data_IF_615203816052
#
_entry.id   IF_615203816052
#
_cell.length_a   1.000
_cell.length_b   1.000
_cell.length_c   1.000
_cell.angle_alpha   90.00
_cell.angle_beta   90.00
_cell.angle_gamma   90.00
#
_symmetry.space_group_name_H-M   'P 1'
#
loop_
_entity.id
_entity.type
_entity.pdbx_description
1 polymer ?
#
# COMPACT_ATOMS: atom_id res chain seq x y z
N UNK A 1 -3.28 11.71 -11.80
CA UNK A 1 -4.79 12.09 -11.62
C UNK A 1 -5.68 11.02 -12.29
N UNK A 2 -4.89 10.31 -13.26
CA UNK A 2 -5.64 9.59 -14.20
C UNK A 2 -5.37 8.16 -13.51
N UNK A 3 -4.33 8.08 -12.60
CA UNK A 3 -4.02 7.15 -12.06
C UNK A 3 -4.98 6.72 -10.93
N UNK A 4 -5.47 7.60 -10.39
CA UNK A 4 -5.85 7.08 -9.18
C UNK A 4 -7.27 7.08 -9.67
N UNK A 5 -7.72 7.17 -10.39
CA UNK A 5 -9.36 6.77 -11.02
C UNK A 5 -8.93 5.39 -11.82
N UNK A 6 -8.06 4.85 -11.94
CA UNK A 6 -8.03 3.50 -12.24
C UNK A 6 -7.71 2.62 -11.21
N UNK A 7 -7.08 3.07 -10.30
CA UNK A 7 -7.15 2.55 -8.91
C UNK A 7 -8.13 2.08 -8.17
N UNK A 8 -9.42 2.95 -8.19
CA UNK A 8 -10.81 3.18 -7.87
C UNK A 8 -11.32 2.26 -8.82
N UNK A 9 -11.07 2.08 -9.80
CA UNK A 9 -11.93 1.01 -10.61
C UNK A 9 -11.57 -0.70 -10.01
N UNK A 10 -10.35 -0.52 -9.63
CA UNK A 10 -9.56 -1.90 -9.34
C UNK A 10 -10.07 -1.90 -7.83
N UNK A 11 -9.89 -0.82 -7.10
CA UNK A 11 -10.37 -1.09 -6.00
C UNK A 11 -11.93 -1.63 -5.73
N UNK A 12 -12.47 -1.39 -6.55
CA UNK A 12 -14.39 -1.58 -6.33
C UNK A 12 -14.36 -2.81 -6.73
N UNK A 13 -13.60 -3.60 -7.29
CA UNK A 13 -13.82 -4.85 -7.91
C UNK A 13 -12.84 -6.10 -6.73
N UNK A 14 -11.94 -5.49 -6.29
CA UNK A 14 -11.73 -6.17 -5.08
C UNK A 14 -12.46 -6.32 -4.02
N UNK A 15 -12.48 -4.84 -3.86
CA UNK A 15 -13.28 -4.82 -2.56
C UNK A 15 -14.82 -6.31 -2.77
N UNK A 16 -15.77 -6.04 -3.57
CA UNK A 16 -16.32 -6.78 -3.70
C UNK A 16 -16.02 -8.45 -3.47
N UNK A 17 -14.78 -8.96 -3.63
CA UNK A 17 -14.49 -10.23 -2.83
C UNK A 17 -14.32 -9.82 -1.51
N UNK A 18 -14.30 -9.11 -0.98
CA UNK A 18 -13.93 -8.72 0.37
C UNK A 18 -14.97 -8.63 1.45
N UNK A 19 -15.93 -8.33 1.10
CA UNK A 19 -17.55 -7.92 1.46
C UNK A 19 -17.92 -8.47 2.39
N UNK A 20 -17.91 -9.70 2.35
CA UNK A 20 -18.21 -10.73 2.88
C UNK A 20 -17.78 -11.35 3.95
N UNK A 21 -16.92 -11.11 4.90
CA UNK A 21 -15.92 -11.47 5.20
C UNK A 21 -16.39 -11.00 6.77
N UNK A 22 -17.03 -10.84 7.08
CA UNK A 22 -17.60 -10.00 8.41
C UNK A 22 -16.80 -10.43 9.45
N UNK A 23 -16.81 -10.06 9.97
CA UNK A 23 -16.42 -10.38 10.87
C UNK A 23 -16.32 -10.25 12.16
N UNK A 24 -15.87 -10.45 12.74
CA UNK A 24 -15.63 -10.28 13.78
C UNK A 24 -14.60 -9.45 14.42
N UNK A 25 -14.46 -8.90 13.79
CA UNK A 25 -13.61 -8.09 14.65
C UNK A 25 -12.39 -7.88 14.03
N UNK A 26 -11.07 -7.95 14.75
CA UNK A 26 -10.23 -7.29 14.68
C UNK A 26 -9.62 -8.00 13.71
N UNK A 27 -9.61 -8.80 12.80
CA UNK A 27 -8.36 -9.32 12.13
C UNK A 27 -8.37 -8.25 11.06
N UNK A 28 -7.25 -8.42 11.01
CA UNK A 28 -6.80 -7.27 9.24
C UNK A 28 -7.01 -7.66 8.33
N UNK A 29 -7.03 -6.66 7.58
CA UNK A 29 -7.55 -7.27 6.46
C UNK A 29 -6.86 -6.89 5.03
N UNK A 30 -6.58 -7.99 4.59
CA UNK A 30 -5.15 -7.32 3.85
C UNK A 30 -5.59 -6.52 2.44
N UNK A 31 -4.66 -5.63 2.15
CA UNK A 31 -5.03 -4.74 1.08
C UNK A 31 -4.33 -5.42 -0.28
N UNK A 32 -4.48 -5.31 -1.10
CA UNK A 32 -4.22 -5.73 -2.46
C UNK A 32 -3.16 -4.46 -3.17
N UNK A 33 -2.02 -4.71 -3.55
CA UNK A 33 -0.90 -3.97 -3.60
C UNK A 33 -0.61 -4.57 -4.92
N UNK A 34 -0.12 -3.42 -5.84
CA UNK A 34 0.07 -2.99 -7.03
C UNK A 34 1.77 -2.93 -7.37
N UNK A 35 2.70 -3.57 -7.63
CA UNK A 35 3.89 -2.95 -7.14
C UNK A 35 4.26 -2.60 -8.71
N UNK A 36 5.36 -1.46 -9.40
CA UNK A 36 5.28 -1.76 -10.47
C UNK A 36 7.06 -1.76 -9.62
N UNK A 37 7.80 -1.88 -10.37
CA UNK A 37 9.51 -1.84 -10.28
C UNK A 37 9.83 -1.32 -11.40
N UNK A 38 10.89 0.05 -10.69
CA UNK A 38 11.36 0.90 -11.50
C UNK A 38 12.62 0.37 -12.74
N UNK A 39 12.97 0.49 -13.68
CA UNK A 39 13.32 0.02 -14.33
C UNK A 39 14.78 0.42 -14.35
N UNK A 40 15.05 0.93 -13.68
CA UNK A 40 16.46 1.45 -13.81
C UNK A 40 16.79 0.12 -12.97
N UNK A 41 16.07 -0.09 -11.87
CA UNK A 41 16.98 -1.26 -11.48
C UNK A 41 17.09 -2.55 -12.16
N UNK A 42 16.39 -2.88 -12.73
CA UNK A 42 16.00 -3.91 -13.42
C UNK A 42 16.73 -4.16 -14.33
N UNK A 43 17.53 -3.41 -15.00
CA UNK A 43 18.83 -3.42 -15.91
C UNK A 43 19.89 -3.47 -15.64
N UNK A 44 20.15 -3.42 -13.98
CA UNK A 44 21.35 -3.61 -13.81
C UNK A 44 21.47 -5.01 -13.67
N UNK A 45 22.28 -5.82 -14.47
CA UNK A 45 22.64 -6.73 -14.21
C UNK A 45 21.86 -7.61 -13.36
N UNK A 46 21.87 -7.61 -13.20
CA UNK A 46 21.32 -8.75 -13.32
C UNK A 46 20.91 -9.61 -12.14
N UNK A 47 21.28 -10.73 -12.55
CA UNK A 47 21.33 -11.75 -11.76
C UNK A 47 21.33 -11.85 -10.92
N UNK A 48 22.08 -11.04 -9.89
CA UNK A 48 22.58 -11.57 -8.87
C UNK A 48 21.39 -10.62 -8.01
N UNK A 49 20.82 -10.04 -8.70
CA UNK A 49 20.05 -9.18 -8.18
C UNK A 49 18.85 -9.95 -7.87
N UNK A 50 18.17 -10.68 -8.38
CA UNK A 50 17.00 -11.19 -8.71
C UNK A 50 16.54 -12.01 -6.85
N UNK A 51 17.94 -12.33 -6.76
CA UNK A 51 18.08 -13.14 -5.52
C UNK A 51 17.49 -12.09 -4.14
N UNK A 52 17.23 -10.77 -4.19
CA UNK A 52 17.39 -10.00 -3.23
C UNK A 52 15.63 -10.15 -3.20
N UNK A 53 15.37 -10.00 -1.98
CA UNK A 53 14.08 -10.58 -1.90
C UNK A 53 13.46 -8.85 -0.94
N UNK A 54 12.17 -8.41 -1.30
CA UNK A 54 11.85 -7.73 -1.10
C UNK A 54 10.06 -7.37 -0.76
N UNK A 55 9.93 -6.88 0.10
CA UNK A 55 8.29 -7.00 1.01
C UNK A 55 7.79 -5.48 0.53
N UNK A 56 6.59 -5.75 0.19
CA UNK A 56 5.56 -4.56 0.73
C UNK A 56 3.94 -4.84 0.65
N UNK A 57 3.69 -4.73 1.93
CA UNK A 57 1.88 -5.55 2.28
C UNK A 57 1.58 -4.42 2.64
N UNK A 58 0.22 -4.53 2.73
CA UNK A 58 -0.40 -3.65 3.72
C UNK A 58 -1.75 -4.49 4.21
N UNK A 59 -2.17 -3.86 5.50
CA UNK A 59 -3.19 -4.64 6.02
C UNK A 59 -4.71 -3.15 6.73
N UNK A 60 -5.98 -3.51 6.93
CA UNK A 60 -6.46 -2.22 7.26
C UNK A 60 -7.05 -3.19 8.26
N UNK A 61 -7.61 -2.33 9.53
CA UNK A 61 -7.99 -2.85 10.83
C UNK A 61 -9.23 -2.17 10.72
N UNK A 62 -10.68 -2.36 10.41
CA UNK A 62 -11.52 -2.06 9.56
C UNK A 62 -12.29 -1.21 11.45
N UNK A 63 -11.74 -2.09 12.44
CA UNK A 63 -12.88 -1.62 13.34
C UNK A 63 -12.13 0.44 13.54
N UNK A 64 -10.48 0.48 13.41
CA UNK A 64 -10.03 1.65 14.06
C UNK A 64 -9.76 2.38 13.12
N UNK A 65 -9.54 1.82 12.09
CA UNK A 65 -9.19 2.57 10.52
C UNK A 65 -7.46 3.04 10.47
N UNK A 66 -7.09 1.80 11.17
CA UNK A 66 -5.50 2.12 11.34
C UNK A 66 -4.98 1.14 10.08
N UNK A 67 -4.06 1.33 9.29
CA UNK A 67 -3.21 0.53 8.25
C UNK A 67 -2.04 0.49 8.70
N UNK A 68 -1.35 -0.66 8.28
CA UNK A 68 -0.50 -1.02 8.49
C UNK A 68 0.61 -1.43 7.60
N UNK A 69 1.90 -0.88 7.24
CA UNK A 69 2.81 -1.18 5.87
C UNK A 69 3.51 -1.68 6.21
N UNK A 70 4.03 -3.20 5.80
CA UNK A 70 5.20 -3.71 6.08
C UNK A 70 6.08 -3.23 5.03
N UNK A 71 7.29 -3.19 4.90
CA UNK A 71 8.16 -2.96 4.13
C UNK A 71 9.43 -3.40 4.14
N UNK A 72 9.96 -3.85 2.91
CA UNK A 72 11.70 -4.65 3.74
C UNK A 72 12.27 -3.99 2.06
N UNK A 73 13.40 -3.86 2.40
CA UNK A 73 14.65 -3.69 1.38
C UNK A 73 13.99 -2.99 -0.02
N UNK A 74 13.77 -1.88 -0.07
CA UNK A 74 13.27 -1.43 -1.23
C UNK A 74 13.38 0.26 -0.92
N UNK A 75 14.60 0.45 -0.41
CA UNK A 75 15.35 1.73 -0.24
C UNK A 75 14.56 2.52 0.71
N UNK A 76 15.16 3.54 0.87
CA UNK A 76 13.99 4.96 1.84
C UNK A 76 12.56 4.95 0.80
N UNK A 77 11.46 4.72 1.98
CA UNK A 77 9.95 5.04 1.11
C UNK A 77 9.49 5.86 1.56
N UNK A 78 8.76 6.21 1.09
CA UNK A 78 7.17 7.47 0.97
C UNK A 78 6.27 6.86 0.90
N UNK A 79 5.27 6.61 2.17
CA UNK A 79 4.25 6.00 2.22
C UNK A 79 2.98 6.87 2.47
N UNK A 80 2.07 7.13 1.30
CA UNK A 80 1.10 8.09 1.94
C UNK A 80 -0.38 7.53 1.77
N UNK A 81 -1.72 7.66 2.68
CA UNK A 81 -2.64 7.73 2.66
C UNK A 81 -3.64 8.41 1.83
N UNK A 82 -4.22 8.23 1.29
CA UNK A 82 -4.80 9.19 0.45
C UNK A 82 -6.11 8.94 -0.09
N UNK A 83 -7.45 9.74 0.59
CA UNK A 83 -8.62 9.74 0.35
C UNK A 83 -9.08 9.42 -0.97
N UNK A 84 -10.69 9.50 -1.18
CA UNK A 84 -11.08 9.48 -2.44
C UNK A 84 -11.30 10.48 -3.06
N UNK A 85 -10.94 11.39 -2.36
CA UNK A 85 -10.45 13.34 -3.42
C UNK A 85 -9.29 13.38 -3.40
N UNK A 86 -8.50 12.49 -3.48
CA UNK A 86 -7.04 12.63 -3.89
C UNK A 86 -6.62 13.21 -2.50
N UNK A 87 -6.59 13.94 -1.91
CA UNK A 87 -6.21 14.24 -0.26
C UNK A 87 -5.23 13.39 0.44
N UNK A 88 -4.07 13.81 0.51
CA UNK A 88 -3.03 13.11 1.36
C UNK A 88 -3.76 13.00 3.17
N UNK A 89 -3.95 12.09 3.75
CA UNK A 89 -4.49 12.03 5.09
C UNK A 89 -3.64 11.85 5.92
N UNK A 90 -2.45 11.16 5.78
CA UNK A 90 -1.38 10.80 6.42
C UNK A 90 -0.66 10.37 5.64
N UNK A 91 0.77 10.53 5.95
CA UNK A 91 2.23 10.08 5.58
C UNK A 91 2.90 9.75 6.07
N UNK A 92 3.75 9.47 5.85
CA UNK A 92 5.01 9.36 6.46
C UNK A 92 6.75 8.82 5.72
N UNK A 93 7.93 8.31 6.12
CA UNK A 93 8.91 7.95 5.63
C UNK A 93 9.98 6.99 6.60
N UNK A 94 10.09 5.75 5.93
CA UNK A 94 11.04 5.16 6.57
C UNK A 94 12.12 4.48 5.71
N UNK A 95 12.95 3.79 6.42
CA UNK A 95 14.40 3.49 5.56
C UNK A 95 13.67 1.87 5.44
N UNK A 96 13.82 1.22 4.59
CA UNK A 96 13.61 -0.43 4.55
C UNK A 96 14.63 -1.08 4.68
N UNK A 97 15.65 -1.04 4.95
CA UNK A 97 16.96 -1.77 4.91
C UNK A 97 16.61 -2.91 5.66
N UNK A 98 15.80 -2.51 6.99
CA UNK A 98 15.61 -4.13 7.85
C UNK A 98 14.22 -4.22 7.66
N UNK A 99 13.35 -5.05 8.06
CA UNK A 99 11.79 -4.94 7.69
C UNK A 99 11.11 -3.94 8.91
N UNK A 100 10.30 -3.76 8.57
CA UNK A 100 9.99 -2.29 8.64
C UNK A 100 8.48 -2.14 8.97
N UNK A 101 7.75 -1.63 9.73
CA UNK A 101 5.95 -1.70 9.53
C UNK A 101 5.73 0.29 10.23
N UNK A 102 4.98 0.41 9.21
CA UNK A 102 4.33 1.70 9.57
C UNK A 102 2.59 1.61 9.33
N UNK A 103 2.43 2.63 10.10
CA UNK A 103 1.10 2.42 10.92
C UNK A 103 0.58 3.92 10.68
N UNK A 104 -0.03 3.75 9.69
CA UNK A 104 -1.43 5.42 9.29
C UNK A 104 -2.65 5.00 9.45
N UNK A 105 -2.92 6.47 9.96
CA UNK A 105 -4.25 6.39 10.24
C UNK A 105 -5.56 6.97 9.27
N UNK A 106 -6.74 6.27 8.91
CA UNK A 106 -7.54 6.74 8.15
C UNK A 106 -8.57 7.82 8.80
N UNK A 107 -8.82 9.32 8.28
CA UNK A 107 -9.43 10.32 9.04
C UNK A 107 -11.06 10.17 9.04
N UNK A 108 -11.58 9.28 8.56
CA UNK A 108 -12.44 9.50 8.25
C UNK A 108 -13.75 9.85 6.84
N UNK A 109 -12.79 10.55 6.42
CA UNK A 109 -13.53 11.62 5.08
C UNK A 109 -13.84 10.87 4.47
N UNK A 110 -13.77 9.63 4.08
CA UNK A 110 -14.02 8.76 2.59
C UNK A 110 -14.34 7.48 3.04
N UNK A 111 -15.19 6.80 2.31
CA UNK A 111 -15.12 5.44 2.35
C UNK A 111 -13.65 4.74 1.53
N UNK A 112 -13.79 4.88 0.65
CA UNK A 112 -12.22 4.66 -0.19
C UNK A 112 -11.25 5.73 -0.05
N UNK A 113 -9.81 4.50 0.29
CA UNK A 113 -8.67 4.94 0.83
C UNK A 113 -7.53 4.41 -0.49
N UNK A 114 -6.48 5.25 -0.97
CA UNK A 114 -5.77 4.78 -1.46
C UNK A 114 -4.13 4.53 -0.66
N UNK A 115 -3.51 3.70 -0.62
CA UNK A 115 -1.65 3.55 -0.35
C UNK A 115 -0.82 3.64 -1.25
N UNK A 116 -0.17 4.45 -0.96
CA UNK A 116 0.65 4.48 -2.55
C UNK A 116 2.15 4.48 -1.66
N UNK A 117 2.94 4.31 -2.05
CA UNK A 117 4.67 4.13 -2.01
C UNK A 117 5.30 4.05 -2.98
N UNK A 118 6.37 4.86 -2.44
CA UNK A 118 7.21 5.48 -3.46
C UNK A 118 8.52 5.21 -3.02
N UNK A 119 9.63 4.45 -3.50
CA UNK A 119 10.79 4.64 -3.11
C UNK A 119 11.71 4.75 -4.67
N UNK A 120 12.85 4.37 -4.43
CA UNK A 120 13.96 4.58 -5.25
C UNK A 120 13.50 3.16 -6.46
N UNK A 121 13.24 2.10 -5.29
CA UNK A 121 13.43 1.12 -6.49
C UNK A 121 12.18 0.64 -6.72
N UNK A 122 11.12 0.88 -6.15
CA UNK A 122 9.13 0.67 -6.67
C UNK A 122 8.61 1.55 -6.39
N UNK A 123 7.40 1.11 -7.33
CA UNK A 123 6.31 2.41 -6.67
C UNK A 123 5.09 1.44 -6.68
N UNK A 124 4.48 1.30 -5.26
CA UNK A 124 3.25 0.80 -5.15
C UNK A 124 2.00 1.41 -5.03
N UNK A 125 1.05 0.82 -5.41
CA UNK A 125 -0.11 1.30 -5.04
C UNK A 125 -1.06 0.67 -4.69
N UNK A 126 -2.30 1.01 -3.58
CA UNK A 126 -3.69 -0.08 -3.33
C UNK A 126 -4.83 0.54 -2.52
N UNK A 127 -5.58 0.06 -2.88
CA UNK A 127 -6.78 0.95 -2.22
C UNK A 127 -8.02 -0.33 -1.32
N UNK A 128 -8.28 0.33 -1.06
CA UNK A 128 -9.16 -0.63 0.09
C UNK A 128 -10.44 0.43 0.75
N UNK A 129 -11.96 -0.42 1.20
CA UNK A 129 -12.64 0.51 1.47
C UNK A 129 -12.91 0.12 2.89
N UNK A 130 -13.67 1.20 3.61
CA UNK A 130 -13.93 0.83 5.00
C UNK A 130 -14.85 1.63 5.66
#
# INVERSE_FOLDING_TARGET
>A
MKTFILSAMLCLATFSAFGQNNGDSETPVPVGITVHVKEAIASTDNQERSLQYWEVEAYVHPTSGEVEVNLYNIGNAAISLVNANGKVVDSTEVGTNIPSTVTLQTDGSSNIYYIVVISPTIYAEGCFEI
#
